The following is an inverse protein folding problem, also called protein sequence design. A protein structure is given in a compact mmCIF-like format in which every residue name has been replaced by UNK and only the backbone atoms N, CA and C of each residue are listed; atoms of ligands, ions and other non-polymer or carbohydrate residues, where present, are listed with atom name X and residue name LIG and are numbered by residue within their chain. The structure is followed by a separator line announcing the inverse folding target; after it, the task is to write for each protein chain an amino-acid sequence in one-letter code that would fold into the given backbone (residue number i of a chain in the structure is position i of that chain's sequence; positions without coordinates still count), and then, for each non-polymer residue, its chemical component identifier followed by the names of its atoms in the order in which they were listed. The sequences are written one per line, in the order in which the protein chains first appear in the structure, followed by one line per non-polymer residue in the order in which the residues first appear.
data_IF_113491350187
#
_entry.id   IF_113491350187
#
_cell.length_a   1.000
_cell.length_b   1.000
_cell.length_c   1.000
_cell.angle_alpha   90.00
_cell.angle_beta   90.00
_cell.angle_gamma   90.00
#
_symmetry.space_group_name_H-M   'P 1'
#
loop_
_entity.id
_entity.type
_entity.pdbx_description
1 polymer ?
#
# COMPACT_ATOMS: atom_id res chain seq x y z
N UNK A 1 14.71 15.54 7.87
CA UNK A 1 13.73 14.93 7.48
C UNK A 1 12.71 15.23 7.23
N UNK A 2 12.10 14.83 5.87
CA UNK A 2 10.59 15.57 5.25
C UNK A 2 9.72 14.09 5.69
N UNK A 3 8.58 14.65 4.81
CA UNK A 3 7.50 13.92 5.29
C UNK A 3 7.42 12.61 4.06
N UNK A 4 8.03 12.79 3.23
CA UNK A 4 8.37 11.71 2.31
C UNK A 4 9.42 10.71 2.72
N UNK A 5 10.52 10.99 3.01
CA UNK A 5 11.46 10.15 3.86
C UNK A 5 10.98 9.56 5.25
N UNK A 6 10.34 10.61 5.90
CA UNK A 6 9.70 9.50 7.11
C UNK A 6 8.78 8.21 6.41
N UNK A 7 7.74 8.65 5.67
CA UNK A 7 6.95 7.37 5.03
C UNK A 7 7.80 5.90 4.45
N UNK A 8 8.47 6.18 3.52
CA UNK A 8 9.59 5.18 3.32
C UNK A 8 10.15 4.97 4.22
N UNK A 9 10.67 5.44 5.35
CA UNK A 9 11.60 4.76 6.48
C UNK A 9 10.62 3.61 6.81
N UNK A 10 9.34 3.81 7.26
CA UNK A 10 8.47 3.63 8.38
C UNK A 10 7.85 2.39 6.98
N UNK A 11 7.78 2.37 6.16
CA UNK A 11 7.33 1.11 5.42
C UNK A 11 8.27 0.33 5.11
N UNK A 12 9.46 0.57 4.42
CA UNK A 12 10.51 0.12 4.74
C UNK A 12 10.74 -0.86 6.07
N UNK A 13 10.48 -0.19 7.20
CA UNK A 13 10.68 -0.91 8.39
C UNK A 13 9.95 -1.57 8.74
N UNK A 14 8.58 -2.08 8.32
CA UNK A 14 7.80 -2.35 8.59
C UNK A 14 7.38 -3.70 7.98
N UNK A 15 7.38 -3.49 6.27
CA UNK A 15 7.29 -4.50 5.35
C UNK A 15 8.35 -5.30 5.08
N UNK A 16 8.16 -6.52 4.53
CA UNK A 16 9.22 -7.40 3.69
C UNK A 16 8.94 -6.67 2.29
N UNK A 17 10.11 -7.20 1.67
CA UNK A 17 10.40 -6.25 0.22
C UNK A 17 9.08 -6.89 -0.51
N UNK A 18 8.48 -8.07 -0.63
CA UNK A 18 7.54 -8.29 -1.50
C UNK A 18 6.23 -7.88 -0.68
N UNK A 19 6.16 -7.09 0.07
CA UNK A 19 4.94 -6.80 0.80
C UNK A 19 4.54 -5.24 0.29
N UNK A 20 3.20 -5.06 0.32
CA UNK A 20 2.69 -3.80 -0.35
C UNK A 20 1.77 -2.55 0.79
N UNK A 21 1.62 -1.33 0.76
CA UNK A 21 0.71 -0.74 1.21
C UNK A 21 -0.51 -0.26 0.13
N UNK A 22 -1.58 -0.62 0.87
CA UNK A 22 -2.86 0.04 0.71
C UNK A 22 -2.90 1.74 0.83
N UNK A 23 -3.35 2.44 -0.28
CA UNK A 23 -3.96 3.81 0.06
C UNK A 23 -5.04 4.24 -1.02
N UNK A 24 -5.54 5.33 -0.76
CA UNK A 24 -6.40 5.57 -1.69
C UNK A 24 -5.39 6.02 -2.82
N UNK A 25 -6.31 5.91 -3.64
CA UNK A 25 -6.04 6.44 -5.41
C UNK A 25 -5.63 7.87 -4.91
N UNK A 26 -5.83 9.08 -4.19
CA UNK A 26 -5.57 10.27 -4.27
C UNK A 26 -4.47 10.43 -3.31
N UNK A 27 -3.77 9.00 -2.06
CA UNK A 27 -3.00 9.36 -0.98
C UNK A 27 -1.75 9.75 -1.91
N UNK A 28 -1.60 10.23 -0.80
CA UNK A 28 0.48 11.14 -0.69
C UNK A 28 1.51 10.09 -1.55
N UNK A 29 1.33 8.78 -0.83
CA UNK A 29 2.46 8.17 -1.11
C UNK A 29 2.39 7.39 -2.73
N UNK A 30 1.04 7.78 -2.80
CA UNK A 30 0.81 7.22 -4.30
C UNK A 30 0.86 8.48 -5.32
N UNK A 31 0.57 9.54 -5.51
CA UNK A 31 0.87 10.49 -5.90
C UNK A 31 1.84 11.34 -6.26
N UNK A 32 2.72 11.36 -4.90
CA UNK A 32 3.96 12.15 -5.11
C UNK A 32 5.04 11.58 -4.66
N UNK A 33 4.76 9.92 -3.98
CA UNK A 33 5.63 9.58 -3.56
C UNK A 33 5.90 7.92 -3.91
N UNK A 34 5.29 7.73 -4.98
CA UNK A 34 5.20 6.00 -5.32
C UNK A 34 6.49 5.58 -5.63
N UNK A 35 7.32 6.19 -6.49
CA UNK A 35 8.94 5.99 -6.52
C UNK A 35 9.96 5.63 -5.48
N UNK A 36 9.60 6.71 -4.07
CA UNK A 36 10.42 6.48 -2.89
C UNK A 36 9.91 4.95 -2.35
N UNK A 37 8.56 4.59 -2.52
CA UNK A 37 8.24 3.41 -1.71
C UNK A 37 8.73 2.09 -2.95
N UNK A 38 8.66 2.19 -4.18
CA UNK A 38 8.41 1.36 -4.92
C UNK A 38 9.84 0.59 -5.45
N UNK A 39 11.01 1.59 -5.31
CA UNK A 39 12.67 1.73 -5.08
C UNK A 39 12.94 1.22 -4.02
N UNK A 40 11.99 1.02 -2.67
CA UNK A 40 12.40 -0.23 -1.92
C UNK A 40 11.95 -1.19 -1.63
N UNK A 41 11.22 -1.70 -2.71
CA UNK A 41 10.97 -3.31 -2.72
C UNK A 41 9.39 -3.56 -2.61
N UNK A 42 8.97 -2.09 -2.06
CA UNK A 42 7.33 -2.25 -1.58
C UNK A 42 6.55 -1.53 -3.12
N UNK A 43 5.02 -2.58 -3.00
CA UNK A 43 4.04 -1.68 -4.08
C UNK A 43 3.52 -0.50 -3.42
N UNK A 44 2.73 0.35 -3.89
CA UNK A 44 1.39 1.04 -3.56
C UNK A 44 0.23 0.46 -4.19
N UNK A 45 -0.64 -0.35 -3.57
CA UNK A 45 -1.59 -0.85 -3.74
C UNK A 45 -2.93 0.04 -3.85
N UNK A 46 -3.46 0.48 -4.50
CA UNK A 46 -4.55 1.51 -4.78
C UNK A 46 -6.10 1.39 -4.75
N UNK A 47 -6.47 2.09 -3.52
CA UNK A 47 -8.06 1.12 -3.04
C UNK A 47 -9.04 2.88 -3.61
N UNK A 48 -10.36 2.79 -4.42
CA UNK A 48 -11.05 3.53 -4.65
C UNK A 48 -11.46 4.81 -3.36
N UNK A 49 -11.89 6.00 -3.51
CA UNK A 49 -11.41 6.89 -2.43
C UNK A 49 -12.88 7.42 -2.10
N UNK A 50 -13.44 7.71 -0.88
CA UNK A 50 -14.57 8.13 -0.54
C UNK A 50 -14.24 9.74 -0.08
N UNK A 51 -14.46 10.81 -0.48
CA UNK A 51 -14.10 11.96 -0.20
C UNK A 51 -12.35 12.02 0.02
N UNK A 52 -11.40 11.64 0.03
CA UNK A 52 -10.03 11.47 0.11
C UNK A 52 -10.02 10.53 1.19
N UNK A 53 -10.46 9.29 1.51
CA UNK A 53 -10.49 8.53 2.28
C UNK A 53 -10.56 6.75 1.75
N UNK A 54 -10.25 5.98 2.39
CA UNK A 54 -11.14 4.47 2.39
C UNK A 54 -11.87 4.03 3.04
N UNK A 55 -12.70 3.52 2.80
CA UNK A 55 -13.50 2.57 3.36
C UNK A 55 -12.94 1.08 3.71
N UNK A 56 -13.28 0.72 5.35
CA UNK A 56 -12.68 -0.20 5.85
C UNK A 56 -13.71 -1.78 5.20
N UNK A 57 -14.66 -1.48 4.56
CA UNK A 57 -15.14 -2.80 3.78
C UNK A 57 -13.77 -2.88 2.36
N UNK A 58 -13.57 -1.72 1.66
CA UNK A 58 -12.74 -1.91 0.66
C UNK A 58 -11.08 -2.46 1.06
N UNK A 59 -10.83 -2.20 2.31
CA UNK A 59 -9.74 -2.59 2.73
C UNK A 59 -9.90 -4.36 2.73
N UNK A 60 -10.73 -4.91 3.46
CA UNK A 60 -11.59 -6.29 3.86
C UNK A 60 -11.19 -6.90 2.91
N UNK A 61 -12.33 -6.34 1.80
CA UNK A 61 -12.48 -7.64 0.54
C UNK A 61 -11.48 -7.04 -0.65
N UNK A 62 -10.45 -6.41 -0.71
CA UNK A 62 -9.05 -5.94 -1.20
C UNK A 62 -8.51 -7.47 -0.94
N UNK A 63 -7.92 -7.12 0.16
CA UNK A 63 -7.30 -8.24 1.01
C UNK A 63 -7.67 -9.83 1.31
N UNK A 64 -9.43 -9.76 1.14
CA UNK A 64 -9.96 -11.45 0.99
C UNK A 64 -9.67 -11.79 -0.50
N UNK A 65 -9.87 -10.72 -1.20
CA UNK A 65 -9.21 -10.81 -2.96
C UNK A 65 -7.66 -11.70 -2.84
N UNK A 66 -6.94 -10.67 -2.32
CA UNK A 66 -5.44 -11.16 -2.47
C UNK A 66 -5.36 -12.71 -2.08
N UNK A 67 -5.87 -12.82 -0.83
CA UNK A 67 -5.58 -14.08 0.57
C UNK A 67 -6.29 -15.20 -0.80
N UNK A 68 -7.82 -14.96 -1.43
CA UNK A 68 -8.30 -16.17 -2.09
C UNK A 68 -7.73 -16.15 -3.48
N UNK A 69 -6.81 -15.55 -4.04
CA UNK A 69 -6.18 -16.04 -5.48
C UNK A 69 -5.64 -16.69 -5.15
N UNK A 70 -5.57 -17.61 -6.38
CA UNK A 70 -5.33 -18.76 -6.87
C UNK A 70 -3.46 -18.65 -7.08
N UNK A 71 -3.02 -17.71 -6.86
CA UNK A 71 -1.78 -17.01 -6.99
C UNK A 71 -0.82 -16.18 -6.21
N UNK A 72 -1.64 -16.30 -4.75
CA UNK A 72 -1.65 -15.43 -4.38
C UNK A 72 0.20 -15.10 -3.38
N UNK A 73 0.57 -16.55 -3.64
CA UNK A 73 2.22 -16.67 -3.31
C UNK A 73 3.36 -15.92 -4.26
N UNK A 74 2.60 -15.40 -5.41
CA UNK A 74 3.10 -14.94 -6.81
C UNK A 74 2.35 -13.44 -6.86
N UNK A 75 2.27 -13.03 -6.17
CA UNK A 75 0.94 -11.46 -6.41
C UNK A 75 1.71 -10.57 -5.02
N UNK A 76 1.78 -9.46 -4.89
CA UNK A 76 2.39 -8.79 -3.41
C UNK A 76 1.32 -8.91 -2.62
N UNK A 77 1.83 -8.91 -1.37
CA UNK A 77 0.98 -9.38 -0.27
C UNK A 77 1.10 -7.69 0.29
N UNK A 78 -0.51 -7.43 0.71
CA UNK A 78 -0.45 -6.88 1.67
C UNK A 78 -0.30 -6.83 3.08
N UNK A 79 0.14 -5.59 3.34
CA UNK A 79 1.28 -5.93 4.87
C UNK A 79 0.78 -4.30 5.44
N UNK A 80 0.14 -3.37 5.24
CA UNK A 80 0.02 -2.27 5.27
C UNK A 80 -0.80 -1.40 4.71
N UNK A 81 -1.71 -0.25 5.99
CA UNK A 81 -2.60 0.63 4.91
C UNK A 81 -2.12 1.73 5.43
N UNK A 82 -1.69 2.89 4.26
CA UNK A 82 -1.90 4.76 4.89
C UNK A 82 -3.23 5.19 4.54
N UNK A 83 -2.98 5.76 5.91
CA UNK A 83 -4.81 6.75 5.43
C UNK A 83 -4.49 7.88 6.13
#
# INVERSE_FOLDING_TARGET
VGGTQTNTTVICSILRPHEGVFAAETGHINVHEGNGVESTGHKVLTLPHYQGKIHAEDIESAYLRWKHDGAWEHIVKPGMVYI
#
